data_IF_616217850115
#
_entry.id   IF_616217850115
#
_cell.length_a   1.000
_cell.length_b   1.000
_cell.length_c   1.000
_cell.angle_alpha   90.00
_cell.angle_beta   90.00
_cell.angle_gamma   90.00
#
_symmetry.space_group_name_H-M   'P 1'
#
loop_
_entity.id
_entity.type
_entity.pdbx_description
1 polymer ?
#
# COMPACT_ATOMS: atom_id res chain seq x y z
N UNK A 1 10.73 20.29 13.71
CA UNK A 1 10.67 19.26 13.91
C UNK A 1 9.99 18.52 14.57
N UNK A 2 8.89 19.15 15.60
CA UNK A 2 8.61 18.21 17.04
C UNK A 2 7.25 18.37 15.99
N UNK A 3 6.66 19.60 15.32
CA UNK A 3 5.08 19.78 15.12
C UNK A 3 4.87 18.46 13.78
N UNK A 4 5.52 18.47 12.73
CA UNK A 4 5.45 17.25 11.63
C UNK A 4 5.25 15.98 12.24
N UNK A 5 6.13 15.36 13.39
CA UNK A 5 6.53 14.02 14.11
C UNK A 5 4.97 14.08 15.03
N UNK A 6 4.40 15.11 15.26
CA UNK A 6 2.51 15.04 15.83
C UNK A 6 2.20 14.82 14.92
N UNK A 7 1.82 15.64 13.50
CA UNK A 7 0.82 15.07 12.52
C UNK A 7 1.13 13.70 12.04
N UNK A 8 2.24 13.28 12.22
CA UNK A 8 2.17 11.86 11.31
C UNK A 8 1.90 10.72 12.38
N UNK A 9 2.07 10.86 13.75
CA UNK A 9 1.49 10.66 15.14
C UNK A 9 0.02 10.10 14.63
N UNK A 10 -0.46 11.22 14.96
CA UNK A 10 -2.02 11.58 14.66
C UNK A 10 -2.65 10.82 13.32
N UNK A 11 -1.87 10.33 12.04
CA UNK A 11 -2.52 10.01 10.71
C UNK A 11 -2.40 8.56 11.35
N UNK A 12 -1.38 8.01 11.77
CA UNK A 12 -0.94 6.25 11.58
C UNK A 12 -2.17 6.05 13.27
N UNK A 13 -2.70 6.53 13.69
CA UNK A 13 -3.45 6.60 15.02
C UNK A 13 -4.71 6.17 14.74
N UNK A 14 -4.74 7.53 13.87
CA UNK A 14 -6.09 7.28 13.15
C UNK A 14 -6.64 6.25 12.72
N UNK A 15 -5.73 5.98 11.37
CA UNK A 15 -5.93 4.67 10.70
C UNK A 15 -5.50 3.36 11.39
N UNK A 16 -4.91 3.14 12.80
CA UNK A 16 -4.72 2.29 13.30
C UNK A 16 -6.36 1.97 13.88
N UNK A 17 -7.28 2.96 14.30
CA UNK A 17 -8.45 2.73 14.72
C UNK A 17 -9.76 2.48 13.52
N UNK A 18 -8.92 2.54 12.49
CA UNK A 18 -10.01 2.18 11.23
C UNK A 18 -10.57 0.46 11.17
N UNK A 19 -11.36 0.43 10.83
CA UNK A 19 -12.26 -1.25 10.66
C UNK A 19 -10.96 -1.79 8.85
N UNK A 20 -11.59 -3.26 9.74
CA UNK A 20 -10.93 -3.54 8.06
C UNK A 20 -11.21 -2.62 6.93
N UNK A 21 -12.49 -2.59 6.61
CA UNK A 21 -12.99 -2.55 5.68
C UNK A 21 -13.13 -1.05 5.15
N UNK A 22 -12.96 -0.18 6.66
CA UNK A 22 -12.10 1.62 5.94
C UNK A 22 -11.20 1.18 5.57
N UNK A 23 -9.94 0.96 6.34
CA UNK A 23 -8.49 0.73 5.52
C UNK A 23 -8.52 0.30 4.06
N UNK A 24 -8.87 -1.07 3.60
CA UNK A 24 -9.53 -0.90 2.21
C UNK A 24 -9.86 0.15 1.12
N UNK A 25 -11.02 0.94 1.96
CA UNK A 25 -11.41 1.79 1.09
C UNK A 25 -10.82 3.16 0.81
N UNK A 26 -9.49 3.28 1.60
CA UNK A 26 -8.55 4.39 1.86
C UNK A 26 -7.45 4.05 0.74
N UNK A 27 -7.15 2.66 0.44
CA UNK A 27 -6.32 1.85 -0.40
C UNK A 27 -6.88 2.20 -1.86
N UNK A 28 -8.23 1.83 -2.10
CA UNK A 28 -9.17 1.87 -2.83
C UNK A 28 -8.69 3.37 -3.83
N UNK A 29 -8.76 4.39 -2.96
CA UNK A 29 -9.02 5.65 -3.31
C UNK A 29 -7.81 6.33 -3.37
N UNK A 30 -6.36 5.56 -2.89
CA UNK A 30 -5.03 5.73 -3.58
C UNK A 30 -4.86 5.21 -4.81
N UNK A 31 -5.29 3.86 -5.21
CA UNK A 31 -5.28 3.76 -5.98
C UNK A 31 -5.86 4.22 -7.22
N UNK A 32 -7.03 4.58 -7.04
CA UNK A 32 -7.98 5.18 -8.11
C UNK A 32 -7.16 7.09 -8.54
N UNK A 33 -6.32 7.06 -7.51
CA UNK A 33 -5.86 8.56 -7.59
C UNK A 33 -4.78 8.35 -8.28
N UNK A 34 -3.56 7.42 -8.27
CA UNK A 34 -2.95 6.56 -8.98
C UNK A 34 -3.29 6.69 -10.26
N UNK A 35 -4.37 5.81 -10.90
CA UNK A 35 -4.84 5.81 -12.05
C UNK A 35 -5.00 6.66 -12.63
N UNK A 36 -5.64 7.59 -12.12
CA UNK A 36 -6.05 9.10 -12.53
C UNK A 36 -4.52 10.07 -12.80
N UNK A 37 -3.98 10.25 -12.29
CA UNK A 37 -2.76 10.37 -12.49
C UNK A 37 -1.99 10.04 -13.54
N UNK A 38 -1.49 8.97 -13.49
CA UNK A 38 -1.06 8.25 -14.21
C UNK A 38 -1.54 8.52 -15.79
N UNK A 39 -2.77 8.46 -15.74
CA UNK A 39 -3.67 8.83 -17.21
C UNK A 39 -3.09 10.12 -17.86
N UNK A 40 -3.02 11.31 -16.80
CA UNK A 40 -3.21 12.77 -16.95
C UNK A 40 -1.58 12.74 -17.04
N UNK A 41 -0.31 12.28 -16.52
CA UNK A 41 0.96 12.32 -17.05
C UNK A 41 1.23 12.13 -18.37
N UNK A 42 0.52 10.51 -18.62
CA UNK A 42 0.71 9.78 -20.43
C UNK A 42 0.04 11.14 -21.46
N UNK A 43 -1.24 11.26 -20.97
CA UNK A 43 -1.57 12.11 -21.75
C UNK A 43 -1.05 13.70 -21.95
N UNK A 44 -0.54 14.05 -20.77
CA UNK A 44 0.60 15.50 -21.15
C UNK A 44 1.74 14.89 -21.75
N UNK A 45 2.78 13.61 -21.76
CA UNK A 45 3.47 13.85 -22.51
C UNK A 45 3.44 13.06 -23.92
N UNK A 46 1.99 12.60 -23.92
CA UNK A 46 1.50 12.06 -25.62
C UNK A 46 1.02 13.06 -26.02
N UNK A 47 0.55 14.59 -25.69
CA UNK A 47 -0.10 15.47 -26.41
C UNK A 47 0.33 15.77 -27.30
N UNK A 48 1.63 16.13 -28.06
CA UNK A 48 1.98 16.24 -28.99
C UNK A 48 1.34 14.76 -30.07
N UNK A 49 1.62 13.91 -29.85
CA UNK A 49 1.38 12.48 -31.08
C UNK A 49 -0.09 12.02 -31.07
N UNK A 50 -0.60 11.99 -29.96
CA UNK A 50 -2.06 11.94 -29.70
C UNK A 50 -2.90 12.59 -28.98
N UNK A 51 -4.06 12.69 -30.26
CA UNK A 51 -5.57 13.76 -29.63
C UNK A 51 -6.71 13.08 -29.46
N UNK A 52 -6.33 11.91 -28.10
CA UNK A 52 -7.93 11.19 -28.11
C UNK A 52 -8.47 12.08 -27.91
N UNK A 53 -9.94 11.71 -27.71
CA UNK A 53 -11.12 12.19 -27.00
C UNK A 53 -11.21 12.35 -25.90
N UNK A 54 -11.38 13.37 -25.14
CA UNK A 54 -11.62 13.71 -23.62
C UNK A 54 -12.57 12.73 -22.57
N UNK A 55 -13.77 12.03 -23.45
CA UNK A 55 -14.78 11.07 -23.07
C UNK A 55 -14.11 9.67 -23.41
N UNK A 56 -13.27 9.64 -24.42
CA UNK A 56 -12.42 8.17 -24.37
C UNK A 56 -11.44 7.98 -23.45
N UNK A 57 -10.80 9.33 -23.49
CA UNK A 57 -9.63 9.24 -21.57
C UNK A 57 -10.45 8.57 -20.54
N UNK A 58 -11.49 9.31 -20.54
CA UNK A 58 -12.75 9.30 -19.00
C UNK A 58 -12.77 7.70 -19.14
N UNK A 59 -13.60 7.35 -19.93
CA UNK A 59 -14.10 6.10 -20.24
C UNK A 59 -12.85 4.83 -19.73
N UNK A 60 -11.51 5.03 -20.51
CA UNK A 60 -10.81 4.32 -20.41
C UNK A 60 -9.92 4.33 -19.35
N UNK A 61 -9.66 5.41 -18.47
CA UNK A 61 -9.74 5.39 -16.43
C UNK A 61 -10.73 4.01 -15.90
N UNK A 62 -12.04 5.15 -16.19
CA UNK A 62 -12.31 4.26 -15.62
C UNK A 62 -13.33 2.64 -15.77
N UNK A 63 -12.91 2.11 -17.23
CA UNK A 63 -12.79 1.10 -17.33
C UNK A 63 -11.65 0.14 -16.71
N UNK A 64 -10.35 1.05 -16.37
CA UNK A 64 -9.45 0.85 -16.09
C UNK A 64 -9.01 -0.20 -14.56
N UNK A 65 -9.41 1.09 -13.98
CA UNK A 65 -10.15 0.96 -12.29
C UNK A 65 -10.86 0.20 -11.74
N UNK A 66 -12.37 -0.21 -12.93
CA UNK A 66 -13.15 -1.14 -12.49
C UNK A 66 -12.52 -2.70 -12.43
N UNK A 67 -11.93 -2.98 -13.50
CA UNK A 67 -11.44 -4.23 -14.30
C UNK A 67 -10.36 -4.30 -12.73
N UNK A 68 -9.38 -3.36 -12.78
CA UNK A 68 -8.49 -3.69 -11.75
C UNK A 68 -9.43 -4.33 -10.26
N UNK A 69 -10.39 -3.54 -9.46
CA UNK A 69 -10.93 -3.35 -8.55
C UNK A 69 -11.75 -5.19 -8.71
N UNK A 70 -12.25 -5.43 -9.89
CA UNK A 70 -12.86 -6.37 -10.30
C UNK A 70 -12.00 -7.64 -9.75
N UNK A 71 -10.95 -7.47 -10.39
CA UNK A 71 -9.86 -8.53 -10.52
C UNK A 71 -9.23 -8.75 -9.39
N UNK A 72 -8.75 -7.54 -8.46
CA UNK A 72 -8.34 -7.78 -7.04
C UNK A 72 -9.12 -7.65 -6.00
N UNK A 73 -10.47 -8.17 -6.09
CA UNK A 73 -11.69 -8.70 -5.24
C UNK A 73 -11.57 -10.02 -5.24
N UNK A 74 -11.69 -10.16 -6.57
CA UNK A 74 -11.96 -11.74 -6.86
C UNK A 74 -10.73 -12.80 -6.55
N UNK A 75 -9.64 -11.76 -6.87
CA UNK A 75 -8.23 -12.81 -6.57
C UNK A 75 -7.84 -12.24 -4.75
N UNK A 76 -8.61 -11.55 -4.43
CA UNK A 76 -8.48 -11.08 -2.40
C UNK A 76 -6.82 -10.70 -2.41
N UNK A 77 -6.17 -10.14 -3.34
CA UNK A 77 -4.80 -9.49 -3.55
C UNK A 77 -4.97 -7.92 -2.63
N UNK A 78 -6.48 -7.69 -3.14
CA UNK A 78 -6.58 -6.33 -2.18
C UNK A 78 -6.60 -6.10 -0.40
N UNK A 79 -7.31 -7.64 0.00
CA UNK A 79 -7.24 -7.77 1.19
C UNK A 79 -5.96 -8.18 1.66
N UNK A 80 -5.26 -8.64 0.74
CA UNK A 80 -3.76 -9.34 2.17
C UNK A 80 -2.84 -8.04 1.96
N UNK A 81 -3.17 -6.92 1.84
CA UNK A 81 -2.41 -5.71 2.54
C UNK A 81 -2.31 -5.75 3.53
N UNK A 82 -1.38 -6.23 4.44
CA UNK A 82 -0.48 -6.17 6.03
C UNK A 82 0.04 -5.51 6.31
N UNK A 83 -0.04 -4.55 7.55
CA UNK A 83 0.51 -3.86 8.07
C UNK A 83 2.46 -4.09 7.49
N UNK A 84 2.90 -5.29 6.86
CA UNK A 84 3.91 -5.53 6.67
C UNK A 84 3.80 -6.37 5.78
N UNK A 85 3.57 -5.51 4.41
CA UNK A 85 3.11 -6.41 2.95
C UNK A 85 4.60 -6.68 2.78
N UNK A 86 5.01 -7.93 2.20
CA UNK A 86 6.00 -8.06 1.85
C UNK A 86 6.14 -7.98 0.24
N UNK A 87 7.30 -7.39 -0.21
CA UNK A 87 7.92 -7.52 -1.63
C UNK A 87 6.96 -8.49 -2.95
N UNK A 88 6.94 -9.41 -2.47
CA UNK A 88 5.80 -10.14 -3.06
C UNK A 88 4.48 -9.64 -2.98
N UNK A 89 3.80 -9.62 -1.93
CA UNK A 89 2.56 -8.17 -2.07
C UNK A 89 2.59 -7.14 -3.17
N UNK A 90 3.25 -6.69 -2.78
CA UNK A 90 3.61 -5.06 -3.91
C UNK A 90 3.70 -5.47 -5.10
N UNK A 91 4.56 -6.57 -5.48
CA UNK A 91 5.20 -7.46 -6.91
C UNK A 91 2.95 -7.56 -7.35
N UNK A 92 2.51 -8.39 -6.44
CA UNK A 92 1.11 -8.97 -6.88
C UNK A 92 0.11 -7.52 -7.62
N UNK A 93 0.29 -6.59 -6.28
CA UNK A 93 -0.33 -5.54 -6.66
C UNK A 93 0.11 -5.01 -8.37
N UNK A 94 1.31 -4.78 -8.30
CA UNK A 94 1.89 -4.22 -9.50
C UNK A 94 1.67 -5.10 -10.75
N UNK A 95 1.52 -6.23 -10.69
CA UNK A 95 1.42 -7.17 -12.14
C UNK A 95 -0.68 -7.35 -12.19
N UNK A 96 -1.29 -7.53 -10.83
CA UNK A 96 -2.55 -6.77 -11.06
C UNK A 96 -3.09 -5.80 -11.98
N UNK A 97 -2.27 -4.31 -11.33
CA UNK A 97 -2.71 -3.35 -12.25
C UNK A 97 -2.14 -3.13 -13.84
N UNK A 98 -0.88 -4.44 -14.11
CA UNK A 98 -0.66 -4.50 -15.75
C UNK A 98 -1.76 -5.28 -16.35
N UNK A 99 -2.01 -6.08 -15.22
CA UNK A 99 -3.03 -7.06 -16.08
C UNK A 99 -4.05 -6.21 -16.19
N UNK A 100 -4.73 -5.69 -15.66
CA UNK A 100 -6.16 -4.79 -15.87
C UNK A 100 -6.05 -3.72 -16.88
N UNK A 101 -4.75 -3.23 -17.08
CA UNK A 101 -4.45 -2.37 -17.79
C UNK A 101 -4.53 -3.22 -19.24
N UNK A 102 -3.85 -4.47 -19.45
CA UNK A 102 -3.62 -4.74 -20.76
C UNK A 102 -5.24 -5.24 -21.14
N UNK A 103 -5.88 -6.02 -20.39
CA UNK A 103 -7.01 -6.44 -20.38
C UNK A 103 -8.42 -4.80 -20.74
N UNK A 104 -8.17 -3.68 -20.50
CA UNK A 104 -8.61 -2.60 -20.93
C UNK A 104 -8.04 -2.15 -21.94
N UNK A 105 -7.18 -2.56 -23.00
CA UNK A 105 -6.36 -2.18 -24.09
C UNK A 105 -6.96 -2.98 -24.93
N UNK A 106 -7.25 -4.48 -24.29
CA UNK A 106 -8.33 -5.26 -25.10
C UNK A 106 -9.77 -4.63 -25.49
N UNK A 107 -10.18 -4.72 -24.69
CA UNK A 107 -11.51 -4.04 -24.77
C UNK A 107 -11.39 -2.99 -25.80
N UNK A 108 -10.93 -1.65 -25.29
CA UNK A 108 -10.63 -0.33 -25.99
C UNK A 108 -10.57 -0.83 -26.83
N UNK A 109 -9.21 -1.29 -28.03
CA UNK A 109 -8.69 -1.53 -29.04
C UNK A 109 -10.01 -2.00 -29.86
N UNK A 110 -10.55 -3.55 -29.18
CA UNK A 110 -11.78 -4.32 -30.09
C UNK A 110 -12.50 -2.87 -30.59
N UNK A 111 -13.46 -2.35 -29.31
CA UNK A 111 -14.45 -1.01 -29.94
C UNK A 111 -13.94 -0.19 -30.65
N UNK A 112 -12.98 0.06 -30.39
CA UNK A 112 -12.59 1.20 -30.62
C UNK A 112 -11.11 1.15 -31.55
N UNK A 113 -10.69 0.98 -32.71
CA UNK A 113 -9.87 1.01 -33.72
C UNK A 113 -9.14 1.55 -33.67
N UNK A 114 -8.84 2.84 -33.18
CA UNK A 114 -7.93 3.77 -32.89
C UNK A 114 -6.99 4.20 -31.70
N UNK A 115 -7.19 3.49 -31.02
CA UNK A 115 -6.47 3.47 -29.55
C UNK A 115 -5.03 3.40 -29.92
N UNK A 116 -4.45 4.27 -29.10
CA UNK A 116 -2.93 4.01 -29.08
C UNK A 116 -2.42 2.61 -28.68
N UNK A 117 -1.47 2.23 -28.92
CA UNK A 117 -0.94 1.06 -27.91
C UNK A 117 0.22 1.74 -27.31
N UNK A 118 0.79 3.02 -27.97
CA UNK A 118 1.98 3.83 -27.36
C UNK A 118 1.70 4.40 -26.09
N UNK A 119 -0.16 4.92 -26.13
CA UNK A 119 -0.77 5.38 -25.06
C UNK A 119 -0.64 4.80 -23.87
N UNK A 120 -1.49 3.70 -24.15
CA UNK A 120 -1.78 2.40 -23.25
C UNK A 120 -0.11 1.66 -22.17
N UNK A 121 0.95 1.93 -23.30
CA UNK A 121 2.33 1.67 -22.45
C UNK A 121 2.76 2.46 -21.40
N UNK A 122 2.47 3.84 -21.74
CA UNK A 122 3.16 4.55 -20.89
C UNK A 122 1.99 4.60 -19.53
N UNK A 123 0.99 4.61 -19.87
CA UNK A 123 -0.06 5.01 -18.72
C UNK A 123 0.06 3.06 -17.55
N UNK A 124 0.38 2.33 -18.48
CA UNK A 124 0.60 1.35 -17.25
C UNK A 124 1.71 1.21 -16.58
N UNK A 125 3.30 1.89 -17.28
CA UNK A 125 4.27 2.30 -16.66
C UNK A 125 3.86 2.96 -15.21
N UNK A 126 3.41 4.45 -15.84
CA UNK A 126 3.09 6.00 -15.09
C UNK A 126 1.90 4.62 -13.52
N UNK A 127 0.76 4.50 -13.93
CA UNK A 127 0.28 4.33 -13.29
C UNK A 127 0.62 3.04 -12.02
N UNK A 128 1.18 2.20 -12.79
CA UNK A 128 2.04 0.85 -11.88
C UNK A 128 3.16 1.31 -10.85
N UNK A 129 4.03 2.33 -11.56
CA UNK A 129 4.75 3.39 -10.24
C UNK A 129 4.16 3.77 -9.90
N UNK A 130 2.96 4.67 -10.03
CA UNK A 130 2.21 5.25 -8.68
C UNK A 130 1.69 4.21 -7.91
N UNK A 131 0.95 3.27 -8.26
CA UNK A 131 0.73 2.84 -6.91
C UNK A 131 1.27 1.73 -6.22
N UNK A 132 2.44 1.67 -7.03
CA UNK A 132 4.03 1.17 -5.69
C UNK A 132 4.26 2.25 -4.89
N UNK A 133 4.36 3.15 -5.64
CA UNK A 133 4.91 4.33 -4.90
C UNK A 133 4.11 4.81 -3.20
N UNK A 134 2.48 4.67 -4.04
CA UNK A 134 1.75 5.16 -2.26
C UNK A 134 1.89 4.29 -1.86
N UNK A 135 2.21 2.47 -2.20
CA UNK A 135 2.31 1.71 -0.68
C UNK A 135 3.48 1.86 0.16
N UNK A 136 4.85 1.78 -0.96
CA UNK A 136 5.85 2.35 -0.54
C UNK A 136 5.75 3.53 0.39
N UNK A 137 5.19 4.31 0.23
CA UNK A 137 5.18 5.67 1.00
C UNK A 137 4.92 5.35 2.14
N UNK A 138 3.22 4.64 2.39
CA UNK A 138 2.89 4.38 3.76
C UNK A 138 3.47 3.36 4.36
N UNK A 139 4.17 2.53 3.57
CA UNK A 139 4.90 1.28 4.36
C UNK A 139 6.25 2.04 5.02
N UNK A 140 6.80 2.87 4.45
CA UNK A 140 8.22 3.93 5.24
C UNK A 140 7.41 4.64 6.32
N UNK A 141 6.61 5.42 6.11
CA UNK A 141 5.65 6.05 7.11
C UNK A 141 5.51 5.36 8.23
N UNK A 142 5.20 4.09 8.07
CA UNK A 142 4.35 2.90 9.11
C UNK A 142 5.68 2.70 10.13
N UNK A 143 7.00 1.90 9.61
CA UNK A 143 8.16 1.77 9.73
C UNK A 143 9.29 2.55 10.85
N UNK A 144 8.53 3.62 9.98
CA UNK A 144 9.61 5.21 10.82
C UNK A 144 8.72 5.09 12.33
N UNK A 145 7.60 5.04 12.26
CA UNK A 145 7.19 5.59 13.17
C UNK A 145 7.06 4.16 14.51
N UNK A 146 7.30 3.15 14.20
CA UNK A 146 7.27 1.98 14.78
C UNK A 146 9.01 1.79 15.36
N UNK A 147 9.70 2.24 15.02
CA UNK A 147 11.25 2.30 15.39
C UNK A 147 11.38 3.94 16.34
N UNK A 148 10.83 4.52 16.45
CA UNK A 148 10.41 5.87 17.34
C UNK A 148 9.64 5.15 18.31
N UNK A 149 8.56 4.66 18.58
CA UNK A 149 7.95 3.95 19.62
C UNK A 149 8.37 3.06 20.28
N UNK A 150 9.34 2.26 19.89
CA UNK A 150 10.05 1.11 20.64
C UNK A 150 11.13 2.01 20.60
N UNK A 151 12.35 2.62 20.33
CA UNK A 151 13.16 3.73 20.95
C UNK A 151 12.93 4.57 22.41
N UNK A 152 11.64 4.84 22.38
CA UNK A 152 10.44 5.48 23.43
C UNK A 152 10.07 5.05 24.62
N UNK A 153 9.95 3.38 24.16
CA UNK A 153 9.42 2.89 25.53
C UNK A 153 10.41 2.14 26.18
N UNK A 154 10.91 2.07 27.58
CA UNK A 154 12.06 1.77 28.20
C UNK A 154 12.19 -0.09 27.83
N UNK A 155 13.32 -0.20 27.56
CA UNK A 155 13.56 -1.99 27.11
C UNK A 155 12.86 -3.28 28.49
N UNK A 156 11.69 -3.23 28.00
CA UNK A 156 11.31 -3.99 29.24
C UNK A 156 11.49 -5.81 28.39
N UNK A 157 12.95 -6.02 29.02
CA UNK A 157 13.28 -7.37 28.28
C UNK A 157 12.01 -8.39 29.38
N UNK A 158 11.54 -9.23 27.98
CA UNK A 158 10.84 -9.85 28.47
C UNK A 158 11.78 -11.28 28.79
N UNK A 159 11.92 -11.65 29.87
CA UNK A 159 12.51 -12.40 30.30
C UNK A 159 11.66 -14.12 30.70
N UNK A 160 11.88 -14.83 29.91
CA UNK A 160 11.10 -16.24 30.27
C UNK A 160 11.98 -17.15 31.06
N UNK A 161 11.59 -17.53 31.62
CA UNK A 161 12.20 -18.48 33.03
C UNK A 161 11.73 -19.68 32.56
N UNK A 162 12.49 -20.51 32.00
CA UNK A 162 11.94 -22.06 31.99
C UNK A 162 12.58 -22.44 33.06
N UNK A 163 12.33 -23.23 33.92
CA UNK A 163 12.78 -24.24 35.02
C UNK A 163 11.52 -25.19 35.60
N UNK A 164 11.65 -26.08 35.79
CA UNK A 164 10.74 -27.52 36.40
C UNK A 164 10.31 -27.34 37.97
N UNK A 165 10.87 -26.61 38.76
CA UNK A 165 10.83 -26.75 40.39
C UNK A 165 11.18 -25.11 41.03
N UNK A 166 11.02 -25.83 42.54
CA UNK A 166 11.04 -24.57 43.38
C UNK A 166 12.49 -23.52 42.99
N UNK A 167 13.16 -23.79 42.38
CA UNK A 167 14.74 -23.36 42.01
C UNK A 167 13.98 -21.73 40.78
N UNK A 168 12.82 -22.09 40.17
CA UNK A 168 12.03 -20.84 39.25
C UNK A 168 11.59 -20.20 40.00
N UNK A 169 11.11 -20.36 41.20
CA UNK A 169 10.36 -19.25 42.22
C UNK A 169 11.22 -18.28 42.95
N UNK A 170 12.45 -18.94 43.70
CA UNK A 170 13.25 -18.61 44.12
C UNK A 170 13.67 -17.56 43.51
N UNK A 171 13.98 -17.64 41.97
CA UNK A 171 14.96 -16.89 40.78
C UNK A 171 13.72 -15.90 40.17
N UNK A 172 12.24 -15.96 40.78
CA UNK A 172 11.33 -14.96 40.31
C UNK A 172 11.42 -13.94 41.46
N UNK A 173 11.22 -14.91 42.84
CA UNK A 173 11.30 -13.55 43.40
C UNK A 173 12.54 -12.93 44.27
N UNK A 174 13.46 -12.74 44.00
CA UNK A 174 15.14 -12.44 43.62
C UNK A 174 14.65 -11.22 42.47
N UNK A 175 14.26 -11.58 41.46
CA UNK A 175 14.32 -10.68 40.04
C UNK A 175 13.43 -9.35 40.33
N UNK A 176 11.91 -10.38 41.27
CA UNK A 176 10.99 -9.20 41.53
C UNK A 176 11.65 -8.37 42.93
N UNK A 177 12.53 -8.52 43.89
CA UNK A 177 13.32 -7.74 44.40
C UNK A 177 14.49 -7.22 44.13
N UNK A 178 14.92 -7.16 42.90
CA UNK A 178 15.91 -6.51 42.53
C UNK A 178 16.47 -6.50 41.07
N UNK A 179 15.32 -5.94 40.22
CA UNK A 179 15.47 -6.04 38.68
C UNK A 179 16.71 -5.60 38.34
N UNK A 180 17.87 -4.44 38.59
CA UNK A 180 18.81 -4.47 38.08
C UNK A 180 19.91 -5.03 37.98
N UNK A 181 19.87 -6.59 39.03
CA UNK A 181 20.99 -7.69 39.09
C UNK A 181 20.86 -8.66 38.34
N UNK A 182 21.33 -8.21 36.81
CA UNK A 182 21.55 -9.30 35.71
C UNK A 182 22.43 -8.56 35.12
#
# INVERSE_FOLDING_TARGET
MEEKRNHDNLLITIVGRLSRNQRLAIWMLGDLLAFILGTIVSMIILWDIIKPSNLLLIAYTILNFLLFAIIGNQTKILGQINRYSNINDLLSIFFLTCVAQLLTSIVIGVSFQWFSVRFTLLTMIMAGVLTLAIRVLWQQLYLGQNKAEIMSKPKTKKVVVMGAGDGGSYFMDSYRRNPGNI
#
